data_IF_925610440820
#
_entry.id   IF_925610440820
#
_cell.length_a   1.000
_cell.length_b   1.000
_cell.length_c   1.000
_cell.angle_alpha   90.00
_cell.angle_beta   90.00
_cell.angle_gamma   90.00
#
_symmetry.space_group_name_H-M   'P 1'
#
loop_
_entity.id
_entity.type
_entity.pdbx_description
1 polymer ?
#
# COMPACT_ATOMS: atom_id res chain seq x y z
N UNK A 1 -23.07 59.40 -7.64
CA UNK A 1 -23.41 58.04 -7.59
C UNK A 1 -22.15 56.84 -7.72
N UNK A 2 -21.61 56.53 -6.87
CA UNK A 2 -20.82 55.82 -7.10
C UNK A 2 -21.45 54.35 -7.02
N UNK A 3 -21.03 53.65 -8.05
CA UNK A 3 -21.35 52.33 -7.98
C UNK A 3 -20.38 51.17 -7.60
N UNK A 4 -20.99 50.90 -6.26
CA UNK A 4 -19.81 49.73 -5.43
C UNK A 4 -19.90 48.46 -6.10
N UNK A 5 -19.01 47.83 -7.25
CA UNK A 5 -18.85 46.74 -7.57
C UNK A 5 -18.84 45.97 -6.23
N UNK A 6 -19.62 45.01 -5.98
CA UNK A 6 -19.22 44.05 -4.98
C UNK A 6 -18.29 42.95 -6.03
N UNK A 7 -16.90 42.90 -5.89
CA UNK A 7 -16.37 42.18 -6.11
C UNK A 7 -17.16 40.82 -5.40
N UNK A 8 -17.44 39.62 -5.58
CA UNK A 8 -18.00 38.71 -5.01
C UNK A 8 -17.08 37.79 -5.26
N UNK A 9 -16.14 37.91 -3.59
CA UNK A 9 -14.67 37.14 -3.70
C UNK A 9 -15.32 35.82 -3.29
N UNK A 10 -15.17 34.91 -4.98
CA UNK A 10 -15.65 33.75 -5.05
C UNK A 10 -14.50 32.77 -4.29
N UNK A 11 -15.56 32.38 -2.76
CA UNK A 11 -14.84 31.60 -1.60
C UNK A 11 -15.21 30.35 -2.07
N UNK A 12 -14.49 29.76 -3.75
CA UNK A 12 -14.51 28.27 -3.64
C UNK A 12 -13.21 28.09 -2.89
N UNK A 13 -13.69 27.72 -1.71
CA UNK A 13 -12.48 27.40 -0.08
C UNK A 13 -12.39 25.68 -0.88
N UNK A 14 -12.19 25.41 -1.40
CA UNK A 14 -10.23 25.44 -1.19
C UNK A 14 -9.80 24.07 -0.37
N UNK A 15 -10.93 23.13 0.04
CA UNK A 15 -10.52 21.85 0.76
C UNK A 15 -10.22 20.76 0.14
N UNK A 16 -9.20 20.13 0.15
CA UNK A 16 -8.87 18.97 0.02
C UNK A 16 -9.38 17.73 -0.13
N UNK A 17 -10.26 17.31 -1.10
CA UNK A 17 -11.47 16.58 -1.19
C UNK A 17 -10.97 15.15 -0.35
N UNK A 18 -9.94 14.77 -0.37
CA UNK A 18 -9.09 13.45 0.41
C UNK A 18 -8.93 13.41 1.87
N UNK A 19 -9.12 14.54 2.46
CA UNK A 19 -9.34 14.79 3.17
C UNK A 19 -9.33 13.98 4.67
N UNK A 20 -10.90 14.30 4.54
CA UNK A 20 -11.84 13.97 5.14
C UNK A 20 -11.80 12.31 5.33
N UNK A 21 -11.36 11.26 4.02
CA UNK A 21 -11.39 9.99 3.86
C UNK A 21 -10.13 9.84 4.80
N UNK A 22 -8.74 10.67 4.80
CA UNK A 22 -7.90 10.18 5.34
C UNK A 22 -7.85 10.01 6.31
N UNK A 23 -8.42 11.06 7.53
CA UNK A 23 -8.88 11.31 8.84
C UNK A 23 -9.85 9.94 9.40
N UNK A 24 -10.90 9.86 8.69
CA UNK A 24 -11.80 8.44 8.87
C UNK A 24 -11.30 7.60 8.68
N UNK A 25 -9.81 7.10 7.91
CA UNK A 25 -9.45 5.91 7.34
C UNK A 25 -8.02 5.63 8.90
N UNK A 26 -7.77 6.69 8.89
CA UNK A 26 -6.93 6.66 10.42
C UNK A 26 -7.58 6.44 11.40
N UNK A 27 -8.16 6.71 11.88
CA UNK A 27 -9.17 6.38 13.05
C UNK A 27 -9.60 5.31 12.87
N UNK A 28 -10.42 4.71 11.76
CA UNK A 28 -10.72 3.14 11.35
C UNK A 28 -9.57 2.45 12.04
N UNK A 29 -8.20 2.54 11.25
CA UNK A 29 -7.02 1.31 12.07
C UNK A 29 -6.87 1.75 12.55
N UNK A 30 -6.54 2.62 13.83
CA UNK A 30 -6.15 2.55 15.13
C UNK A 30 -7.30 1.94 15.63
N UNK A 31 -8.47 2.36 15.46
CA UNK A 31 -9.91 1.53 16.57
C UNK A 31 -9.59 -0.24 16.11
N UNK A 32 -9.39 -1.05 14.88
CA UNK A 32 -9.09 -1.93 14.24
C UNK A 32 -7.72 -2.39 14.57
N UNK A 33 -6.56 -1.60 15.18
CA UNK A 33 -5.28 -2.22 14.85
C UNK A 33 -5.18 -2.00 17.20
N UNK A 34 -5.93 -1.53 17.57
CA UNK A 34 -6.04 -1.75 19.13
C UNK A 34 -7.02 -2.21 19.77
N UNK A 35 -7.96 -2.87 18.82
CA UNK A 35 -9.14 -3.85 19.21
C UNK A 35 -8.70 -5.18 18.99
N UNK A 36 -9.30 -5.47 19.95
CA UNK A 36 -9.40 -7.21 20.36
C UNK A 36 -8.93 -7.95 18.99
N UNK A 37 -8.57 -8.94 19.23
CA UNK A 37 -7.91 -9.64 17.33
C UNK A 37 -9.24 -9.69 16.37
N UNK A 38 -10.49 -10.25 17.18
CA UNK A 38 -11.43 -10.74 16.79
C UNK A 38 -12.37 -9.58 16.11
N UNK A 39 -11.98 -8.50 15.96
CA UNK A 39 -12.72 -7.20 15.60
C UNK A 39 -13.23 -7.14 14.41
N UNK A 40 -13.96 -8.05 13.93
CA UNK A 40 -14.34 -8.21 12.74
C UNK A 40 -15.28 -6.76 11.93
N UNK A 41 -16.02 -6.36 13.09
CA UNK A 41 -16.91 -5.26 12.74
C UNK A 41 -16.05 -3.74 12.59
N UNK A 42 -14.88 -3.51 13.22
CA UNK A 42 -14.12 -2.22 12.88
C UNK A 42 -12.88 -2.56 11.88
N UNK A 43 -12.41 -4.54 11.56
CA UNK A 43 -11.83 -4.37 10.03
C UNK A 43 -12.71 -3.77 8.53
N UNK A 44 -14.25 -4.57 9.23
CA UNK A 44 -15.14 -4.24 7.64
C UNK A 44 -15.12 -2.95 7.62
N UNK A 45 -15.65 -2.01 8.94
CA UNK A 45 -15.94 -0.75 8.63
C UNK A 45 -14.03 0.11 8.06
N UNK A 46 -12.93 -0.41 8.81
CA UNK A 46 -11.79 0.00 7.44
C UNK A 46 -11.52 -0.43 6.34
N UNK A 47 -11.96 -1.59 6.03
CA UNK A 47 -12.36 -1.37 4.43
C UNK A 47 -13.03 -0.97 3.58
N UNK A 48 -14.32 -1.04 4.13
CA UNK A 48 -15.80 -0.22 3.46
C UNK A 48 -14.97 1.56 3.26
N UNK A 49 -14.03 1.81 4.18
CA UNK A 49 -13.48 3.36 4.24
C UNK A 49 -12.43 3.73 2.78
N UNK A 50 -11.75 2.34 2.91
CA UNK A 50 -10.91 2.45 1.74
C UNK A 50 -11.48 2.14 0.81
N UNK A 51 -12.34 1.09 -0.09
CA UNK A 51 -13.15 1.09 -0.79
C UNK A 51 -13.91 2.40 -1.20
N UNK A 52 -13.98 2.83 -0.45
CA UNK A 52 -15.24 4.47 -0.88
C UNK A 52 -13.94 5.56 -1.17
N UNK A 53 -12.97 5.39 -0.58
CA UNK A 53 -12.07 6.35 -0.97
C UNK A 53 -11.20 5.75 -2.43
N UNK A 54 -11.21 4.63 -2.59
CA UNK A 54 -10.72 4.17 -4.11
C UNK A 54 -11.36 4.31 -4.72
N UNK A 55 -12.60 3.89 -4.59
CA UNK A 55 -13.67 4.08 -5.86
C UNK A 55 -14.09 5.69 -6.20
N UNK A 56 -13.83 6.36 -5.28
CA UNK A 56 -14.60 7.89 -5.21
C UNK A 56 -12.90 8.76 -5.92
N UNK A 57 -11.70 8.06 -6.07
CA UNK A 57 -10.46 9.03 -6.48
C UNK A 57 -9.84 8.20 -7.17
N UNK A 58 -10.20 7.12 -7.67
CA UNK A 58 -9.41 6.35 -8.56
C UNK A 58 -9.63 6.71 -10.45
N UNK A 59 -10.21 7.56 -10.59
CA UNK A 59 -11.02 8.18 -11.91
C UNK A 59 -10.61 9.73 -11.77
N UNK A 60 -10.08 10.17 -10.82
CA UNK A 60 -10.12 11.86 -10.51
C UNK A 60 -8.46 12.14 -10.47
N UNK A 61 -8.07 12.89 -11.63
CA UNK A 61 -6.63 12.80 -12.34
C UNK A 61 -5.53 13.43 -11.44
N UNK A 62 -6.81 14.56 -10.16
CA UNK A 62 -5.74 15.35 -9.57
C UNK A 62 -5.20 14.47 -8.53
N UNK A 63 -5.52 12.93 -8.43
CA UNK A 63 -4.75 12.19 -7.03
C UNK A 63 -3.89 10.88 -8.24
N UNK A 64 -3.92 11.13 -9.60
CA UNK A 64 -3.05 9.92 -10.27
C UNK A 64 -1.67 10.00 -9.68
N UNK A 65 -0.90 11.24 -10.06
CA UNK A 65 0.49 11.57 -9.13
C UNK A 65 0.79 11.81 -7.73
N UNK A 66 -0.23 11.37 -7.13
CA UNK A 66 -0.52 12.03 -5.62
C UNK A 66 0.17 10.47 -4.56
N UNK A 67 0.94 10.85 -4.15
CA UNK A 67 1.47 9.87 -2.87
C UNK A 67 0.34 9.49 -1.35
N UNK A 68 -0.25 10.59 -0.94
CA UNK A 68 -1.47 10.05 -0.29
C UNK A 68 -2.46 9.15 -0.97
N UNK A 69 -2.34 8.97 -2.16
CA UNK A 69 -3.20 8.37 -2.56
C UNK A 69 -3.03 6.73 -2.92
N UNK A 70 -1.50 6.55 -3.56
CA UNK A 70 -0.86 5.39 -3.75
C UNK A 70 -0.35 4.53 -1.85
N UNK A 71 -0.39 5.58 -0.83
CA UNK A 71 -0.33 4.95 0.15
C UNK A 71 -2.09 4.19 0.78
N UNK A 72 -3.22 4.92 0.08
CA UNK A 72 -4.23 4.18 0.32
C UNK A 72 -4.71 3.29 -0.49
N UNK A 73 -4.09 2.89 -1.63
CA UNK A 73 -3.83 1.78 -2.29
C UNK A 73 -3.07 0.60 -1.82
N UNK A 74 -2.26 0.78 -0.99
CA UNK A 74 -1.50 0.18 -0.74
C UNK A 74 -2.33 -0.73 0.20
N UNK A 75 -2.62 0.12 1.51
CA UNK A 75 -3.59 0.02 2.62
C UNK A 75 -4.75 -1.00 2.16
N UNK A 76 -5.38 -0.52 0.62
CA UNK A 76 -6.42 -1.30 0.00
C UNK A 76 -6.00 -2.49 -0.16
N UNK A 77 -4.90 -2.97 -0.55
CA UNK A 77 -4.41 -4.20 -1.26
C UNK A 77 -4.22 -5.28 0.18
N UNK A 78 -3.44 -4.85 1.29
CA UNK A 78 -3.57 -5.57 2.47
C UNK A 78 -5.02 -5.28 3.23
N UNK A 79 -5.74 -4.88 3.16
CA UNK A 79 -6.92 -4.54 4.10
C UNK A 79 -7.77 -5.76 3.26
N UNK A 80 -8.07 -6.09 1.97
CA UNK A 80 -8.38 -7.04 1.30
C UNK A 80 -7.92 -8.20 0.58
N UNK A 81 -6.42 -7.90 1.14
CA UNK A 81 -5.65 -9.50 0.77
C UNK A 81 -5.23 -9.75 -0.50
N UNK A 82 -5.74 -8.93 -1.50
CA UNK A 82 -5.64 -8.91 -2.82
C UNK A 82 -4.87 -7.76 -3.40
N UNK A 83 -3.69 -7.13 -4.03
CA UNK A 83 -2.75 -6.85 -4.23
C UNK A 83 -2.70 -7.10 -5.83
N UNK A 84 -3.36 -7.64 -6.33
CA UNK A 84 -3.70 -8.01 -7.96
C UNK A 84 -4.60 -7.45 -8.02
N UNK A 85 -5.89 -6.83 -7.60
CA UNK A 85 -6.80 -5.76 -7.66
C UNK A 85 -6.02 -4.08 -7.45
N UNK A 86 -5.25 -4.13 -7.13
CA UNK A 86 -4.27 -2.63 -6.70
C UNK A 86 -3.70 -2.80 -8.11
N UNK A 87 -3.09 -3.48 -8.26
CA UNK A 87 -2.03 -3.65 -10.16
C UNK A 87 -2.93 -2.99 -11.06
N UNK A 88 -4.27 -4.30 -10.66
CA UNK A 88 -4.75 -3.75 -12.09
C UNK A 88 -5.84 -2.34 -12.18
N UNK A 89 -6.26 -1.70 -10.59
CA UNK A 89 -6.26 -0.31 -11.04
C UNK A 89 -5.30 0.66 -11.22
N UNK A 90 -3.84 0.41 -10.91
CA UNK A 90 -2.88 1.12 -11.01
C UNK A 90 -2.66 0.97 -12.56
N UNK A 91 -2.48 0.04 -13.45
CA UNK A 91 -2.35 -0.14 -14.42
C UNK A 91 -3.34 0.26 -15.49
N UNK A 92 -4.99 -0.10 -15.31
CA UNK A 92 -5.90 0.35 -16.16
C UNK A 92 -6.36 2.33 -16.00
N UNK A 93 -5.58 2.65 -15.05
CA UNK A 93 -5.68 4.46 -14.93
C UNK A 93 -4.29 5.43 -15.16
N UNK A 94 -3.21 4.08 -14.77
CA UNK A 94 -1.59 4.65 -15.00
C UNK A 94 -0.99 5.54 -13.73
N UNK A 95 -2.06 5.13 -12.47
CA UNK A 95 -1.64 5.22 -11.12
C UNK A 95 -0.34 4.83 -10.80
N UNK A 96 0.67 5.67 -10.36
CA UNK A 96 1.87 4.74 -9.00
C UNK A 96 2.68 4.05 -10.05
N UNK A 97 2.65 3.58 -11.50
CA UNK A 97 3.09 2.44 -12.03
C UNK A 97 4.75 2.50 -11.07
N UNK A 98 5.26 4.09 -11.37
CA UNK A 98 6.62 4.37 -11.42
C UNK A 98 7.39 4.38 -10.00
N UNK A 99 6.25 3.99 -8.91
CA UNK A 99 6.51 4.17 -7.37
C UNK A 99 7.33 3.18 -6.59
N UNK A 100 8.39 3.10 -6.10
CA UNK A 100 9.25 1.98 -5.93
C UNK A 100 8.47 1.27 -4.89
N UNK A 101 8.15 2.22 -3.73
CA UNK A 101 7.49 1.75 -2.22
C UNK A 101 6.37 0.85 -2.84
N UNK A 102 5.55 0.82 -4.25
CA UNK A 102 4.37 0.35 -3.79
C UNK A 102 4.55 -1.23 -4.57
N UNK A 103 5.77 -1.72 -4.86
CA UNK A 103 6.18 -3.24 -5.09
C UNK A 103 7.13 -3.57 -3.99
N UNK A 104 7.90 -2.80 -3.47
CA UNK A 104 8.26 -3.00 -2.01
C UNK A 104 7.29 -3.74 -0.92
N UNK A 105 6.13 -2.47 -0.92
CA UNK A 105 4.97 -2.68 -0.10
C UNK A 105 4.12 -4.60 -0.49
N UNK A 106 3.97 -4.33 -1.84
CA UNK A 106 3.26 -5.65 -2.12
C UNK A 106 3.91 -6.68 -1.72
N UNK A 107 5.68 -6.78 -2.40
CA UNK A 107 6.32 -8.08 -2.16
C UNK A 107 6.23 -8.39 -0.75
N UNK A 108 6.11 -7.72 0.08
CA UNK A 108 6.38 -7.26 2.09
C UNK A 108 5.08 -8.04 2.06
N UNK A 109 4.07 -7.87 1.26
CA UNK A 109 2.43 -8.43 2.08
C UNK A 109 2.96 -10.30 1.30
N UNK A 110 3.31 -10.60 0.05
CA UNK A 110 3.36 -11.68 -0.46
C UNK A 110 4.66 -12.49 0.81
N UNK A 111 5.80 -11.76 0.98
CA UNK A 111 6.85 -12.77 1.94
C UNK A 111 5.69 -13.21 2.87
N UNK A 112 4.91 -12.22 3.62
CA UNK A 112 4.54 -12.68 4.82
C UNK A 112 3.69 -13.41 4.95
N UNK A 113 2.98 -13.50 3.79
CA UNK A 113 1.87 -14.96 3.53
C UNK A 113 2.82 -16.68 3.41
N UNK A 114 4.08 -16.35 3.21
CA UNK A 114 5.27 -17.49 2.38
C UNK A 114 4.86 -17.80 1.17
N UNK A 115 4.65 -16.57 -0.06
CA UNK A 115 4.55 -16.66 -1.42
C UNK A 115 5.37 -15.90 -1.66
N UNK A 116 6.65 -17.08 -1.63
CA UNK A 116 7.84 -16.07 -2.12
C UNK A 116 7.98 -15.91 -3.47
N UNK A 117 7.63 -17.34 -4.50
CA UNK A 117 7.29 -16.69 -5.55
C UNK A 117 6.41 -15.66 -6.32
N UNK A 118 6.04 -15.03 -5.57
CA UNK A 118 5.16 -13.83 -5.98
C UNK A 118 5.65 -12.84 -4.98
N UNK A 119 6.23 -12.94 -4.43
CA UNK A 119 7.03 -11.73 -3.69
C UNK A 119 8.08 -11.53 -4.60
N UNK A 120 8.94 -12.24 -5.43
CA UNK A 120 10.12 -12.14 -6.30
C UNK A 120 9.17 -11.98 -7.62
N UNK A 121 8.15 -11.84 -8.39
CA UNK A 121 7.76 -11.24 -9.62
C UNK A 121 7.39 -9.86 -8.80
N UNK A 122 6.81 -9.51 -7.97
CA UNK A 122 6.46 -8.41 -7.53
C UNK A 122 8.01 -7.68 -7.72
N UNK A 123 9.01 -7.70 -7.13
CA UNK A 123 10.15 -7.00 -6.97
C UNK A 123 10.36 -7.35 -8.43
N UNK A 124 11.11 -8.20 -9.13
CA UNK A 124 11.13 -8.02 -10.65
C UNK A 124 9.87 -6.92 -11.77
N UNK A 125 8.88 -7.01 -11.34
CA UNK A 125 8.40 -6.05 -12.04
C UNK A 125 8.43 -4.58 -11.46
N UNK A 126 8.25 -4.17 -10.66
CA UNK A 126 8.76 -2.74 -10.23
C UNK A 126 10.43 -2.26 -10.79
N UNK A 127 11.11 -3.74 -11.06
CA UNK A 127 12.62 -3.16 -11.49
C UNK A 127 12.17 -3.06 -13.03
N UNK A 128 11.56 -4.20 -13.61
CA UNK A 128 11.48 -4.23 -15.04
C UNK A 128 10.96 -2.55 -15.27
N UNK A 129 9.68 -2.14 -14.73
CA UNK A 129 8.91 -0.50 -14.63
C UNK A 129 9.62 0.49 -14.56
N UNK A 130 11.22 0.20 -14.02
CA UNK A 130 12.22 1.63 -13.39
C UNK A 130 11.49 2.22 -12.32
N UNK A 131 10.68 1.53 -11.42
CA UNK A 131 10.15 2.17 -10.28
C UNK A 131 11.21 3.03 -9.56
N UNK A 132 10.79 4.12 -9.47
CA UNK A 132 12.12 5.23 -8.72
C UNK A 132 11.90 5.50 -7.28
N UNK A 133 13.27 5.54 -6.65
CA UNK A 133 14.28 5.56 -6.85
C UNK A 133 14.92 4.13 -7.17
N UNK A 134 15.13 3.43 -8.05
CA UNK A 134 15.65 2.16 -8.54
C UNK A 134 16.43 1.20 -7.52
N UNK A 135 17.38 1.87 -7.20
CA UNK A 135 18.28 1.52 -6.64
C UNK A 135 17.83 1.30 -4.70
N UNK A 136 16.92 1.71 -4.30
CA UNK A 136 15.98 1.47 -3.10
C UNK A 136 15.53 -0.02 -3.63
N UNK A 137 14.71 -0.51 -4.53
CA UNK A 137 13.93 -1.32 -4.79
C UNK A 137 14.98 -2.88 -5.33
N UNK A 138 16.07 -2.62 -5.86
CA UNK A 138 16.94 -3.13 -6.21
C UNK A 138 17.34 -3.44 -4.74
N UNK A 139 17.66 -2.72 -3.89
CA UNK A 139 18.17 -3.03 -2.31
C UNK A 139 17.36 -3.98 -1.41
N UNK A 140 16.52 -3.83 -1.12
CA UNK A 140 15.50 -4.46 -0.95
C UNK A 140 15.26 -5.90 -1.74
N UNK A 141 15.36 -5.77 -2.49
CA UNK A 141 15.26 -7.57 -3.41
C UNK A 141 16.26 -8.13 -3.04
N UNK A 142 17.59 -7.88 -2.95
CA UNK A 142 18.74 -8.42 -2.79
C UNK A 142 18.86 -8.52 -1.30
N UNK A 143 18.22 -8.37 -0.39
CA UNK A 143 17.58 -8.05 1.13
C UNK A 143 16.89 -9.85 1.40
N UNK A 144 15.87 -9.55 0.39
CA UNK A 144 14.83 -10.44 0.07
C UNK A 144 15.64 -11.72 -0.43
N UNK A 145 16.52 -11.99 -1.34
CA UNK A 145 17.22 -12.77 -1.71
C UNK A 145 18.27 -13.04 -1.04
N UNK A 146 19.01 -12.90 0.03
CA UNK A 146 19.76 -13.28 0.95
C UNK A 146 18.94 -13.74 2.11
N UNK A 147 18.31 -13.20 2.49
CA UNK A 147 17.04 -13.93 3.40
C UNK A 147 16.65 -15.90 2.57
N UNK A 148 16.47 -15.51 1.44
CA UNK A 148 16.55 -17.16 0.87
C UNK A 148 17.38 -17.84 1.31
N UNK A 149 18.22 -16.99 1.22
CA UNK A 149 19.65 -17.86 0.80
C UNK A 149 20.15 -18.86 2.29
N UNK A 150 19.69 -18.28 3.25
CA UNK A 150 19.80 -18.45 4.64
C UNK A 150 19.39 -19.84 4.86
N UNK A 151 17.65 -19.30 4.65
CA UNK A 151 16.77 -20.55 4.53
C UNK A 151 17.19 -21.72 3.59
N UNK A 152 17.85 -21.71 2.79
CA UNK A 152 18.32 -22.92 2.23
C UNK A 152 19.00 -23.71 2.34
N UNK A 153 20.28 -22.49 3.23
CA UNK A 153 21.98 -23.33 4.35
C UNK A 153 21.38 -23.86 5.23
N UNK A 154 20.31 -23.21 5.92
CA UNK A 154 20.22 -23.77 6.87
C UNK A 154 18.77 -25.34 6.94
N UNK A 155 18.78 -25.38 5.43
CA UNK A 155 17.77 -26.59 4.96
C UNK A 155 18.95 -27.92 5.19
N UNK A 156 20.12 -27.64 5.30
CA UNK A 156 20.95 -28.71 4.63
C UNK A 156 20.87 -30.39 6.70
N UNK A 157 20.61 -31.27 5.80
CA UNK A 157 19.83 -32.36 6.69
C UNK A 157 21.17 -32.66 7.68
N UNK A 158 20.61 -31.89 8.74
CA UNK A 158 21.12 -32.35 10.53
C UNK A 158 20.45 -31.69 10.97
N UNK A 159 19.33 -32.19 11.97
CA UNK A 159 18.35 -32.04 13.02
C UNK A 159 17.31 -30.98 12.46
N UNK A 160 15.92 -31.79 12.64
CA UNK A 160 14.84 -30.94 13.15
C UNK A 160 14.81 -30.28 14.12
N UNK A 161 14.29 -29.06 14.02
CA UNK A 161 13.63 -27.86 15.23
C UNK A 161 13.61 -26.46 14.74
N UNK A 162 12.85 -26.25 14.82
CA UNK A 162 12.63 -24.55 14.67
C UNK A 162 11.69 -24.10 13.78
N UNK A 163 10.68 -24.18 13.66
CA UNK A 163 9.31 -22.96 12.99
C UNK A 163 8.63 -22.00 13.49
N UNK A 164 9.80 -21.46 14.04
CA UNK A 164 9.40 -20.12 14.64
C UNK A 164 10.10 -18.92 14.62
N UNK A 165 10.93 -18.46 13.33
CA UNK A 165 11.33 -17.56 13.13
C UNK A 165 11.25 -16.18 12.06
N UNK A 166 10.22 -16.95 11.46
CA UNK A 166 9.88 -15.76 10.42
C UNK A 166 8.59 -14.42 10.98
N UNK A 167 8.88 -14.46 12.43
CA UNK A 167 7.57 -13.24 13.13
C UNK A 167 8.51 -11.95 13.46
N UNK A 168 9.79 -12.08 13.25
CA UNK A 168 10.68 -10.99 13.97
C UNK A 168 11.26 -9.71 13.17
N UNK A 169 10.97 -9.92 11.27
CA UNK A 169 11.81 -9.31 10.89
C UNK A 169 11.41 -8.08 10.42
N UNK A 170 10.49 -7.38 11.48
CA UNK A 170 9.79 -6.09 11.56
C UNK A 170 9.63 -5.26 12.76
N UNK A 171 10.49 -4.93 13.69
CA UNK A 171 10.49 -3.99 14.74
C UNK A 171 12.30 -3.54 14.30
#
# INVERSE_FOLDING_TARGET
MAVVRHSTVDDDSGSDPILPYLRSIGKAHQEYSLGPADNETNLCRYRSLLWSCVDRFKDDQRYRDDQRFYKILILYGDATQDFREVFEIMEKKGIGIREWFIYDSAAAFYIAKGELLEAQRVFLLGISRKAEPIDKLKMSYSQFLHHLSKIQNDFHPGLTACLSHVILMFH
#
